data_IF_298199919494
#
_entry.id   IF_298199919494
#
_cell.length_a   1.000
_cell.length_b   1.000
_cell.length_c   1.000
_cell.angle_alpha   90.00
_cell.angle_beta   90.00
_cell.angle_gamma   90.00
#
_symmetry.space_group_name_H-M   'P 1'
#
loop_
_entity.id
_entity.type
_entity.pdbx_description
1 polymer ?
#
# COMPACT_ATOMS: atom_id res chain seq x y z
N UNK A 1 -0.89 -2.15 -15.20
CA UNK A 1 -0.82 -2.23 -13.65
C UNK A 1 -2.07 -1.93 -12.86
N UNK A 2 -2.45 -2.57 -12.02
CA UNK A 2 -3.92 -2.00 -11.05
C UNK A 2 -3.54 -2.08 -9.48
N UNK A 3 -3.88 -1.70 -8.63
CA UNK A 3 -4.19 -1.73 -7.29
C UNK A 3 -4.66 -2.70 -7.37
N UNK A 4 -3.99 -4.65 -6.44
CA UNK A 4 -4.84 -5.39 -6.00
C UNK A 4 -4.81 -5.78 -4.46
N UNK A 5 -3.59 -5.35 -3.54
CA UNK A 5 -3.58 -5.44 -2.34
C UNK A 5 -2.93 -4.22 -1.61
N UNK A 6 -3.40 -4.22 -0.03
CA UNK A 6 -3.27 -3.36 0.54
C UNK A 6 -2.58 -4.16 1.98
N UNK A 7 -1.32 -3.74 2.31
CA UNK A 7 -0.91 -4.69 3.51
C UNK A 7 -0.87 -3.40 4.34
N UNK A 8 -2.47 -3.31 5.45
CA UNK A 8 -2.15 -2.47 6.40
C UNK A 8 -1.40 -2.89 8.02
N UNK A 9 -0.24 -2.50 8.10
CA UNK A 9 0.16 -2.55 9.30
C UNK A 9 -0.53 -2.06 10.68
N UNK A 10 -0.13 -2.56 11.89
CA UNK A 10 -1.74 -2.18 12.80
C UNK A 10 -1.23 -1.27 13.53
N UNK A 11 -0.25 -0.65 13.04
CA UNK A 11 0.27 1.06 13.47
C UNK A 11 -0.16 2.39 12.72
N UNK A 12 -0.41 1.24 11.41
CA UNK A 12 -1.24 2.72 10.29
C UNK A 12 -0.54 3.13 9.09
N UNK A 13 0.57 2.52 9.43
CA UNK A 13 1.70 2.76 7.74
C UNK A 13 1.10 1.32 6.87
N UNK A 14 1.33 1.37 5.61
CA UNK A 14 0.73 -0.09 4.43
C UNK A 14 1.95 0.31 3.84
N UNK A 15 1.76 -1.23 2.72
CA UNK A 15 2.63 -1.03 1.15
C UNK A 15 1.29 -1.45 0.84
N UNK A 16 1.49 -1.48 -0.95
CA UNK A 16 0.66 -1.35 -1.46
C UNK A 16 1.21 -2.47 -2.81
N UNK A 17 0.78 -3.33 -2.76
CA UNK A 17 0.71 -3.92 -3.85
C UNK A 17 0.11 -4.09 -5.49
N UNK A 18 0.70 -3.67 -6.56
CA UNK A 18 0.56 -3.27 -8.21
C UNK A 18 0.62 -4.67 -8.45
N UNK A 19 -0.71 -5.09 -9.85
CA UNK A 19 -0.35 -6.61 -9.78
C UNK A 19 -0.44 -6.25 -11.68
N UNK A 20 -0.25 -7.13 -12.87
CA UNK A 20 -0.90 -7.14 -13.81
C UNK A 20 -0.52 -9.09 -14.27
N UNK A 21 -1.14 -9.43 -15.31
CA UNK A 21 -0.19 -10.26 -15.91
C UNK A 21 0.69 -10.93 -15.92
N UNK A 22 1.63 -10.39 -15.69
CA UNK A 22 3.12 -10.52 -15.42
C UNK A 22 3.93 -10.45 -14.09
N UNK A 23 2.79 -10.62 -13.06
CA UNK A 23 3.13 -10.36 -11.77
C UNK A 23 2.70 -9.15 -11.31
N UNK A 24 3.76 -8.83 -10.17
CA UNK A 24 3.61 -7.59 -8.94
C UNK A 24 4.74 -7.02 -8.78
N UNK A 25 4.62 -5.45 -8.62
CA UNK A 25 5.38 -4.76 -7.75
C UNK A 25 4.89 -4.44 -6.36
N UNK A 26 5.66 -4.58 -5.59
CA UNK A 26 4.87 -3.79 -3.98
C UNK A 26 5.48 -2.65 -3.70
N UNK A 27 4.58 -1.54 -3.01
CA UNK A 27 5.55 -0.10 -2.51
C UNK A 27 4.89 -0.01 -0.83
N UNK A 28 6.00 0.63 -0.61
CA UNK A 28 5.45 1.50 0.89
C UNK A 28 4.96 2.72 0.74
N UNK A 29 4.20 3.14 1.92
CA UNK A 29 3.42 4.27 1.80
C UNK A 29 4.55 5.60 1.36
N UNK A 30 5.24 5.62 1.61
CA UNK A 30 6.50 6.36 0.59
C UNK A 30 6.84 6.97 -0.80
N UNK A 31 6.13 5.30 -1.03
CA UNK A 31 6.70 5.18 -3.01
C UNK A 31 7.80 4.41 -2.81
N UNK A 32 8.37 3.75 -2.27
CA UNK A 32 9.72 2.86 -2.21
C UNK A 32 9.27 1.57 -2.37
N UNK A 33 10.04 1.14 -3.47
CA UNK A 33 9.51 -0.49 -4.48
C UNK A 33 10.45 -1.13 -2.90
N UNK A 34 9.69 -1.96 -2.45
CA UNK A 34 9.70 -3.23 -1.58
C UNK A 34 9.45 -4.51 -1.94
N UNK A 35 9.45 -4.77 -3.25
CA UNK A 35 9.73 -5.91 -3.73
C UNK A 35 9.12 -6.06 -5.18
N UNK A 36 9.83 -6.61 -6.10
CA UNK A 36 9.47 -6.68 -7.42
C UNK A 36 9.07 -8.52 -7.97
N UNK A 37 8.34 -8.77 -7.94
CA UNK A 37 7.72 -10.16 -8.98
C UNK A 37 7.18 -10.61 -10.04
N UNK A 38 8.04 -9.52 -10.89
CA UNK A 38 7.97 -9.35 -12.13
C UNK A 38 8.29 -10.32 -13.38
N UNK A 39 8.07 -10.38 -14.49
CA UNK A 39 8.44 -11.75 -15.76
C UNK A 39 9.13 -10.93 -16.21
N UNK A 40 10.22 -11.20 -16.52
CA UNK A 40 11.41 -10.54 -18.12
C UNK A 40 12.59 -10.30 -17.59
N UNK A 41 13.24 -9.58 -18.03
CA UNK A 41 14.77 -8.68 -18.52
C UNK A 41 14.28 -7.04 -17.41
N UNK A 42 15.39 -7.59 -16.59
CA UNK A 42 15.25 -6.22 -15.99
C UNK A 42 16.41 -5.12 -15.75
N UNK A 43 15.93 -3.94 -16.09
CA UNK A 43 16.87 -2.49 -16.39
C UNK A 43 16.79 -1.63 -15.01
N UNK A 44 17.93 -0.72 -15.03
CA UNK A 44 18.43 -0.31 -14.25
C UNK A 44 18.66 1.42 -14.97
N UNK A 45 18.32 2.44 -14.05
CA UNK A 45 18.34 3.61 -14.64
C UNK A 45 20.09 3.89 -13.81
N UNK A 46 20.51 5.22 -14.05
CA UNK A 46 21.94 5.74 -14.19
C UNK A 46 22.02 5.82 -12.40
N UNK A 47 21.47 6.00 -11.52
CA UNK A 47 20.82 6.32 -10.00
C UNK A 47 21.36 4.72 -9.38
N UNK A 48 20.79 3.69 -10.18
CA UNK A 48 20.97 2.27 -10.02
C UNK A 48 19.34 1.33 -9.47
N UNK A 49 18.09 2.07 -9.50
CA UNK A 49 17.05 2.08 -9.60
C UNK A 49 16.55 1.01 -10.38
N UNK A 50 15.65 0.06 -10.47
CA UNK A 50 14.84 -0.72 -11.57
C UNK A 50 14.16 0.33 -12.85
N UNK A 51 14.64 0.26 -13.50
CA UNK A 51 13.53 1.71 -14.69
C UNK A 51 12.89 0.64 -15.58
N UNK A 52 13.01 -0.27 -15.60
CA UNK A 52 12.08 -1.21 -16.32
C UNK A 52 12.17 -2.92 -15.94
N UNK A 53 11.12 -3.94 -15.84
CA UNK A 53 10.81 -5.31 -15.93
C UNK A 53 9.74 -5.84 -16.96
N UNK A 54 10.54 -6.21 -18.19
CA UNK A 54 9.80 -6.61 -19.32
C UNK A 54 9.57 -5.41 -19.92
N UNK A 55 8.15 -4.94 -20.79
CA UNK A 55 7.71 -4.10 -20.74
C UNK A 55 7.27 -3.28 -20.02
N UNK A 56 7.08 -3.65 -18.80
CA UNK A 56 6.37 -2.45 -17.21
C UNK A 56 7.64 -1.23 -17.30
N UNK A 57 7.51 -0.22 -17.89
CA UNK A 57 8.43 0.84 -17.19
C UNK A 57 7.98 1.46 -15.98
N UNK A 58 9.13 1.62 -15.09
CA UNK A 58 8.57 2.34 -13.63
C UNK A 58 9.42 3.74 -13.42
N UNK A 59 8.94 4.90 -13.45
CA UNK A 59 9.36 6.29 -13.50
C UNK A 59 9.53 6.93 -11.62
N UNK A 60 10.45 7.85 -11.76
CA UNK A 60 10.96 8.26 -10.39
C UNK A 60 10.24 9.56 -10.70
N UNK A 61 10.13 10.42 -9.75
CA UNK A 61 10.12 12.05 -9.38
C UNK A 61 11.19 12.22 -8.66
N UNK A 62 11.51 13.56 -8.71
CA UNK A 62 13.04 14.42 -8.47
C UNK A 62 13.65 13.50 -7.25
N UNK A 63 12.56 13.62 -5.81
CA UNK A 63 12.67 13.28 -4.68
C UNK A 63 13.13 11.73 -4.70
N UNK A 64 13.28 10.58 -6.30
CA UNK A 64 13.38 9.28 -6.50
C UNK A 64 12.18 8.19 -5.95
N UNK A 65 11.01 8.91 -5.67
CA UNK A 65 9.70 8.15 -5.13
C UNK A 65 9.36 7.49 -6.49
N UNK A 66 9.03 6.56 -6.40
CA UNK A 66 7.72 5.77 -7.55
C UNK A 66 7.32 6.65 -8.48
N UNK A 67 6.82 7.70 -9.44
CA UNK A 67 5.76 8.22 -9.78
C UNK A 67 4.98 7.30 -10.67
N UNK A 68 5.06 6.57 -11.64
CA UNK A 68 4.46 5.81 -12.08
C UNK A 68 4.77 4.27 -12.69
N UNK A 69 3.84 3.37 -12.74
CA UNK A 69 4.21 2.43 -12.96
C UNK A 69 3.45 1.41 -14.26
N UNK A 70 4.17 1.70 -15.74
CA UNK A 70 3.41 0.99 -16.52
C UNK A 70 2.08 2.47 -16.75
N UNK A 71 1.10 2.10 -17.25
CA UNK A 71 0.39 3.25 -17.05
C UNK A 71 -0.33 3.95 -15.92
N UNK A 72 -0.02 3.60 -14.81
CA UNK A 72 -0.59 3.65 -13.11
C UNK A 72 0.51 4.99 -12.37
N UNK A 73 -0.46 5.84 -11.96
CA UNK A 73 0.44 6.90 -11.68
C UNK A 73 0.08 7.36 -10.50
N UNK A 74 1.24 7.37 -9.45
CA UNK A 74 0.97 7.57 -8.16
C UNK A 74 1.48 8.89 -7.76
N UNK A 75 0.50 9.29 -6.72
CA UNK A 75 0.89 10.92 -6.59
C UNK A 75 1.10 11.07 -4.86
N UNK A 76 1.53 12.05 -4.30
CA UNK A 76 2.30 12.25 -3.05
C UNK A 76 1.18 13.52 -2.42
N UNK A 77 1.59 13.58 -0.92
CA UNK A 77 0.88 14.70 -0.09
C UNK A 77 2.25 15.32 0.05
N UNK A 78 2.43 16.73 0.22
CA UNK A 78 3.35 17.81 1.01
C UNK A 78 4.09 16.88 1.72
N UNK A 79 3.57 15.91 2.66
CA UNK A 79 4.81 15.10 3.78
C UNK A 79 5.24 13.93 3.20
N UNK A 80 5.25 14.00 1.55
CA UNK A 80 5.95 13.00 0.78
C UNK A 80 5.08 11.75 0.76
N UNK A 81 3.77 11.58 1.18
CA UNK A 81 3.18 9.89 1.73
C UNK A 81 2.05 9.73 0.28
N UNK A 82 1.94 8.37 -0.13
CA UNK A 82 1.05 8.48 -1.38
C UNK A 82 0.28 8.78 -0.95
N UNK A 83 -0.10 9.63 -2.00
CA UNK A 83 -1.47 10.52 -2.07
C UNK A 83 -2.96 9.86 -2.61
N UNK A 84 -2.31 8.91 -3.99
CA UNK A 84 -3.28 8.70 -4.93
C UNK A 84 -2.60 7.55 -5.62
N UNK A 85 -3.51 5.94 -5.73
CA UNK A 85 -2.91 5.28 -6.83
C UNK A 85 -3.53 5.46 -8.38
N UNK A 86 -3.67 5.95 -9.16
CA UNK A 86 -4.10 6.28 -9.86
C UNK A 86 -5.90 6.77 -9.85
N UNK A 87 -6.93 6.67 -9.33
CA UNK A 87 -7.70 6.82 -9.42
C UNK A 87 -8.08 6.65 -8.28
N UNK A 88 -7.42 6.26 -7.24
CA UNK A 88 -7.97 5.84 -5.66
C UNK A 88 -7.27 7.00 -4.43
N UNK A 89 -7.99 7.48 -4.23
CA UNK A 89 -7.14 8.16 -2.78
C UNK A 89 -6.67 7.88 -1.97
N UNK A 90 -5.88 8.02 -1.48
CA UNK A 90 -5.54 7.82 0.25
C UNK A 90 -5.48 9.18 1.52
N UNK A 91 -5.71 9.04 2.22
CA UNK A 91 -6.37 9.82 3.65
C UNK A 91 -5.50 9.46 4.38
N UNK A 92 -4.96 10.43 5.31
CA UNK A 92 -4.47 10.10 6.37
C UNK A 92 -5.25 10.58 7.47
N UNK A 93 -4.57 10.45 9.29
CA UNK A 93 -5.57 11.19 9.87
C UNK A 93 -4.55 12.16 10.45
N UNK A 94 -4.77 13.01 11.48
CA UNK A 94 -3.75 14.12 11.97
C UNK A 94 -2.48 13.54 12.48
N UNK A 95 -2.63 12.17 13.26
CA UNK A 95 -1.95 11.18 13.48
C UNK A 95 -0.62 11.24 11.95
N UNK A 96 -0.72 11.12 10.80
CA UNK A 96 -0.20 10.72 10.10
C UNK A 96 -0.35 9.03 9.70
N UNK A 97 -1.42 8.46 9.99
CA UNK A 97 -1.48 6.93 10.14
C UNK A 97 -2.91 7.10 8.60
N UNK A 98 -2.85 5.82 8.12
CA UNK A 98 -3.61 5.98 6.94
C UNK A 98 -5.51 5.89 7.20
N UNK A 99 -6.02 6.57 6.72
CA UNK A 99 -7.52 6.35 7.65
C UNK A 99 -8.20 6.10 6.54
N UNK A 100 -7.91 6.11 5.34
CA UNK A 100 -8.60 5.69 4.67
C UNK A 100 -7.88 5.36 2.88
N UNK A 101 -8.44 4.33 2.37
CA UNK A 101 -7.78 3.98 0.78
C UNK A 101 -8.94 3.80 -0.34
N UNK A 102 -9.05 4.69 -1.30
CA UNK A 102 -10.62 4.57 -1.60
C UNK A 102 -11.56 5.17 -0.92
N UNK A 103 -12.55 4.11 -1.03
CA UNK A 103 -13.63 4.28 -0.38
C UNK A 103 -13.98 3.18 0.81
N UNK A 104 -12.71 2.76 1.17
CA UNK A 104 -12.47 1.88 2.33
C UNK A 104 -11.51 2.91 3.23
N UNK A 105 -12.86 2.71 4.64
CA UNK A 105 -11.99 3.34 5.95
C UNK A 105 -11.43 2.94 7.03
N UNK A 106 -10.44 3.28 7.27
CA UNK A 106 -9.74 2.72 8.29
C UNK A 106 -9.79 2.98 9.92
N UNK A 107 -10.34 1.98 10.80
CA UNK A 107 -9.82 2.90 12.03
C UNK A 107 -9.18 2.29 13.29
N UNK A 108 -8.99 3.03 14.44
CA UNK A 108 -7.86 2.78 15.27
C UNK A 108 -8.56 2.87 17.25
N UNK A 109 -8.04 1.58 17.31
CA UNK A 109 -8.38 1.92 19.14
C UNK A 109 -7.82 2.89 19.64
N UNK A 110 -8.11 3.39 20.84
CA UNK A 110 -7.47 4.00 21.44
C UNK A 110 -6.19 3.92 22.00
N UNK A 111 -5.57 2.79 21.77
CA UNK A 111 -4.19 2.25 22.15
C UNK A 111 -3.37 2.61 20.21
N UNK A 112 -4.37 3.26 19.59
CA UNK A 112 -3.79 3.39 18.30
C UNK A 112 -3.16 2.51 17.65
N UNK A 113 -3.63 0.98 17.42
CA UNK A 113 -4.05 0.31 16.73
C UNK A 113 -5.10 -0.30 15.84
N UNK A 114 -4.61 -0.53 14.27
CA UNK A 114 -5.85 -0.83 13.92
C UNK A 114 -6.62 -1.45 14.40
N UNK A 115 -8.44 -1.06 14.33
CA UNK A 115 -9.34 -1.90 14.84
C UNK A 115 -10.59 -2.07 13.75
N UNK A 116 -10.17 -1.47 12.72
CA UNK A 116 -11.34 -2.01 11.72
C UNK A 116 -10.73 -1.52 10.22
N UNK A 117 -11.24 -2.19 9.08
CA UNK A 117 -10.38 -2.20 7.89
C UNK A 117 -12.10 -2.25 6.95
N UNK A 118 -12.48 -1.16 6.61
CA UNK A 118 -14.39 -0.93 6.26
C UNK A 118 -15.41 -1.53 6.92
N UNK A 119 -15.98 -2.61 7.13
CA UNK A 119 -16.98 -3.03 7.83
C UNK A 119 -15.99 -4.25 8.92
N UNK A 120 -15.18 -4.65 8.20
CA UNK A 120 -13.99 -5.68 9.53
C UNK A 120 -13.58 -4.77 10.30
N UNK A 121 -14.47 -5.35 11.75
CA UNK A 121 -13.91 -5.56 13.24
C UNK A 121 -12.62 -5.98 13.35
N UNK A 122 -11.26 -5.65 14.24
CA UNK A 122 -10.97 -6.15 14.90
C UNK A 122 -10.34 -6.18 16.24
N UNK A 123 -11.15 -7.17 16.82
CA UNK A 123 -10.61 -7.63 18.44
C UNK A 123 -8.95 -7.99 18.54
N UNK A 124 -8.40 -7.40 20.04
CA UNK A 124 -7.40 -7.04 20.43
C UNK A 124 -8.07 -8.74 21.80
N UNK A 125 -6.91 -9.25 22.33
CA UNK A 125 -6.68 -10.19 23.78
C UNK A 125 -5.98 -8.81 24.46
N UNK A 126 -5.99 -9.03 25.87
CA UNK A 126 -5.20 -7.99 26.96
C UNK A 126 -3.73 -8.23 26.30
N UNK A 127 -3.11 -9.16 25.82
CA UNK A 127 -1.28 -8.93 25.60
C UNK A 127 -1.23 -8.11 24.06
N UNK A 128 -2.50 -7.79 23.88
CA UNK A 128 -2.08 -6.86 22.25
C UNK A 128 -2.46 -7.82 21.12
N UNK A 129 -2.40 -9.01 21.01
CA UNK A 129 -3.01 -10.00 19.56
C UNK A 129 -4.31 -9.77 19.56
N UNK A 130 -4.49 -9.80 18.04
CA UNK A 130 -5.58 -10.16 17.35
C UNK A 130 -6.34 -11.11 17.78
N UNK A 131 -7.32 -11.15 18.27
CA UNK A 131 -8.58 -11.97 18.55
C UNK A 131 -9.31 -12.24 18.58
N UNK A 132 -10.24 -11.47 17.39
CA UNK A 132 -10.78 -11.72 16.79
C UNK A 132 -11.09 -10.61 15.30
N UNK A 133 -11.98 -10.58 14.10
CA UNK A 133 -11.91 -10.46 12.94
C UNK A 133 -11.29 -10.55 11.66
N UNK A 134 -11.85 -10.80 10.37
CA UNK A 134 -10.90 -11.17 9.52
C UNK A 134 -9.19 -10.21 9.10
N UNK A 135 -8.22 -11.15 9.05
CA UNK A 135 -6.80 -10.71 9.03
C UNK A 135 -6.80 -10.12 8.10
N UNK A 136 -8.05 -10.89 6.81
CA UNK A 136 -7.89 -10.33 5.77
C UNK A 136 -9.43 -10.49 4.64
N UNK A 137 -9.38 -9.00 4.20
CA UNK A 137 -10.91 -8.45 3.44
C UNK A 137 -11.02 -8.42 1.96
N UNK A 138 -11.86 -8.72 1.13
CA UNK A 138 -11.94 -8.20 -0.22
C UNK A 138 -13.11 -7.40 0.09
N UNK A 139 -12.22 -6.10 -0.92
CA UNK A 139 -13.12 -4.75 -1.12
C UNK A 139 -12.77 -3.73 -2.07
N UNK A 140 -13.88 -4.22 -3.07
CA UNK A 140 -13.94 -3.43 -4.42
C UNK A 140 -13.00 -4.26 -5.39
N UNK A 141 -12.58 -5.61 -5.29
CA UNK A 141 -11.21 -6.39 -5.99
C UNK A 141 -10.36 -6.18 -5.55
N UNK A 142 -9.93 -4.74 -4.70
CA UNK A 142 -8.43 -5.05 -3.47
C UNK A 142 -8.10 -5.62 -2.26
N UNK A 143 -7.75 -6.73 -1.64
CA UNK A 143 -7.72 -7.54 -0.92
C UNK A 143 -7.00 -6.47 0.18
N UNK A 144 -7.26 -6.25 1.43
CA UNK A 144 -7.08 -5.39 2.43
C UNK A 144 -6.49 -6.61 3.54
N UNK A 145 -5.58 -6.42 4.09
CA UNK A 145 -4.51 -7.35 4.88
C UNK A 145 -3.99 -6.66 6.31
N UNK A 146 -4.52 -6.62 7.30
CA UNK A 146 -3.94 -6.23 8.81
C UNK A 146 -2.85 -7.21 9.16
N UNK A 147 -1.54 -6.90 9.13
CA UNK A 147 -0.23 -7.00 9.18
C UNK A 147 0.19 -6.63 11.16
N UNK A 148 0.84 -7.74 11.42
CA UNK A 148 1.22 -7.32 12.88
C UNK A 148 0.24 -7.89 14.15
N UNK A 149 0.75 -7.78 15.34
CA UNK A 149 -0.77 -8.06 16.14
C UNK A 149 -0.47 -9.49 16.51
N UNK A 150 0.38 -10.43 16.02
CA UNK A 150 0.34 -11.61 16.82
C UNK A 150 1.80 -11.98 18.19
#
# INVERSE_FOLDING_TARGET
MKLKKVNVNVTGTFNVTLSNENGEITLNSVGEISSIELDGNTSYNISGKVSSVGNIVINYNLSGKVSSIGNLVINYNLSGKISSIGNIPVNYNLSGKVSSIGNVTIGYNLSGKVSSIGNNIIGYNLSGKVSSGNRTVKINDISFSLKGGY
#
